data_IF_107612163997
#
_entry.id   IF_107612163997
#
_cell.length_a   1.000
_cell.length_b   1.000
_cell.length_c   1.000
_cell.angle_alpha   90.00
_cell.angle_beta   90.00
_cell.angle_gamma   90.00
#
_symmetry.space_group_name_H-M   'P 1'
#
loop_
_entity.id
_entity.type
_entity.pdbx_description
1 polymer ?
#
# COMPACT_ATOMS: atom_id res chain seq x y z
N UNK A 1 -15.36 10.14 -17.74
CA UNK A 1 -14.39 9.75 -17.45
C UNK A 1 -13.58 11.10 -17.49
N UNK A 2 -13.42 11.94 -18.49
CA UNK A 2 -12.87 13.37 -18.01
C UNK A 2 -13.79 14.10 -17.33
N UNK A 3 -14.66 14.21 -17.84
CA UNK A 3 -15.42 15.84 -16.77
C UNK A 3 -15.11 15.27 -14.93
N UNK A 4 -15.05 13.86 -14.81
CA UNK A 4 -14.66 13.33 -13.31
C UNK A 4 -13.28 13.85 -12.66
N UNK A 5 -12.43 13.74 -13.87
CA UNK A 5 -11.08 14.02 -13.85
C UNK A 5 -10.85 15.32 -13.83
N UNK A 6 -11.27 15.99 -14.43
CA UNK A 6 -11.17 17.60 -14.56
C UNK A 6 -11.90 18.15 -12.93
N UNK A 7 -12.76 17.84 -12.83
CA UNK A 7 -13.28 17.91 -11.59
C UNK A 7 -12.68 17.73 -10.12
N UNK A 8 -11.66 16.71 -10.07
CA UNK A 8 -10.67 16.42 -9.73
C UNK A 8 -9.56 17.25 -9.36
N UNK A 9 -9.23 17.59 -10.58
CA UNK A 9 -8.30 18.48 -10.65
C UNK A 9 -8.69 20.01 -10.60
N UNK A 10 -9.88 20.74 -10.77
CA UNK A 10 -10.13 21.83 -9.96
C UNK A 10 -10.24 21.91 -8.49
N UNK A 11 -10.80 20.65 -7.56
CA UNK A 11 -10.83 20.44 -6.27
C UNK A 11 -9.29 20.67 -5.92
N UNK A 12 -7.83 19.60 -6.59
CA UNK A 12 -6.91 19.77 -6.03
C UNK A 12 -6.59 21.58 -6.08
N UNK A 13 -6.71 22.30 -7.18
CA UNK A 13 -6.30 23.67 -7.16
C UNK A 13 -6.48 24.48 -5.92
N UNK A 14 -7.93 23.93 -5.45
CA UNK A 14 -8.73 25.16 -4.67
C UNK A 14 -7.87 24.39 -2.98
N UNK A 15 -7.74 23.08 -2.77
CA UNK A 15 -7.37 22.80 -2.01
C UNK A 15 -5.58 23.63 -1.98
N UNK A 16 -5.44 23.39 -3.15
CA UNK A 16 -3.89 23.93 -2.99
C UNK A 16 -3.89 25.72 -3.00
N UNK A 17 -4.81 26.37 -3.36
CA UNK A 17 -4.39 27.76 -3.13
C UNK A 17 -5.57 28.17 -1.56
N UNK A 18 -6.11 26.93 -1.06
CA UNK A 18 -6.54 27.54 0.25
C UNK A 18 -5.35 27.14 1.21
N UNK A 19 -4.30 26.22 0.96
CA UNK A 19 -3.04 26.00 1.62
C UNK A 19 -1.78 26.71 1.37
N UNK A 20 -2.21 27.70 0.89
CA UNK A 20 -0.98 29.00 0.58
C UNK A 20 -1.80 29.99 1.53
N UNK A 21 -2.75 30.38 2.15
CA UNK A 21 -3.82 31.28 2.45
C UNK A 21 -3.29 31.40 4.49
N UNK A 22 -2.64 32.37 4.77
CA UNK A 22 -1.95 32.90 5.98
C UNK A 22 -2.92 32.16 7.64
N UNK A 23 -3.95 31.96 7.12
CA UNK A 23 -4.78 31.50 8.47
C UNK A 23 -5.12 29.78 8.19
N UNK A 24 -4.60 29.37 7.03
CA UNK A 24 -4.85 27.87 6.93
C UNK A 24 -4.29 26.58 7.93
N UNK A 25 -3.35 27.20 9.09
CA UNK A 25 -3.07 26.35 10.11
C UNK A 25 -3.48 27.04 11.32
N UNK A 26 -4.25 28.17 11.55
CA UNK A 26 -4.92 28.35 12.38
C UNK A 26 -5.97 27.37 13.10
N UNK A 27 -6.48 25.90 12.48
CA UNK A 27 -6.94 24.99 12.92
C UNK A 27 -6.06 24.27 12.87
N UNK A 28 -5.55 22.99 13.16
CA UNK A 28 -4.36 22.20 13.24
C UNK A 28 -5.29 20.74 12.83
N UNK A 29 -6.66 20.68 13.13
CA UNK A 29 -7.25 19.53 12.62
C UNK A 29 -7.67 19.47 11.64
N UNK A 30 -8.15 20.76 11.07
CA UNK A 30 -9.15 21.01 9.65
C UNK A 30 -7.51 20.65 8.42
N UNK A 31 -6.68 21.68 8.90
CA UNK A 31 -5.57 21.64 7.76
C UNK A 31 -5.07 20.47 7.79
N UNK A 32 -4.93 20.05 8.71
CA UNK A 32 -4.58 18.13 8.84
C UNK A 32 -5.56 16.68 7.63
N UNK A 33 -6.78 17.53 8.38
CA UNK A 33 -7.91 16.87 7.01
C UNK A 33 -7.62 17.44 5.41
N UNK A 34 -7.59 18.63 5.12
CA UNK A 34 -7.38 19.37 3.66
C UNK A 34 -5.94 18.94 3.15
N UNK A 35 -4.93 18.53 3.76
CA UNK A 35 -3.60 18.39 3.49
C UNK A 35 -3.74 17.17 2.75
N UNK A 36 -4.31 16.10 3.79
CA UNK A 36 -4.72 14.63 3.56
C UNK A 36 -5.54 14.28 2.02
N UNK A 37 -6.53 15.15 2.00
CA UNK A 37 -7.31 14.60 0.96
C UNK A 37 -6.59 15.65 -0.56
N UNK A 38 -6.04 16.39 -0.44
CA UNK A 38 -5.09 17.12 -1.66
C UNK A 38 -4.11 15.95 -1.68
N UNK A 39 -2.85 15.08 -0.61
CA UNK A 39 -2.38 14.27 -1.28
C UNK A 39 -2.85 13.17 -1.36
N UNK A 40 -4.14 12.93 -1.22
CA UNK A 40 -5.00 11.72 -2.17
C UNK A 40 -4.96 12.02 -3.64
N UNK A 41 -5.70 12.88 -4.05
CA UNK A 41 -5.79 13.72 -5.52
C UNK A 41 -4.40 13.98 -6.13
N UNK A 42 -3.36 14.35 -5.46
CA UNK A 42 -1.85 14.57 -5.95
C UNK A 42 -1.37 13.67 -7.03
N UNK A 43 -1.68 12.27 -6.97
CA UNK A 43 -1.23 11.38 -7.93
C UNK A 43 -2.20 11.05 -9.03
N UNK A 44 -3.32 11.25 -8.57
CA UNK A 44 -4.26 11.26 -10.13
C UNK A 44 -4.55 12.44 -10.78
N UNK A 45 -3.81 13.66 -10.25
CA UNK A 45 -3.93 14.98 -11.15
C UNK A 45 -2.54 15.09 -12.05
N UNK A 46 -1.79 14.21 -11.31
CA UNK A 46 -0.34 14.30 -11.77
C UNK A 46 -0.33 13.38 -13.17
N UNK A 47 -1.04 11.94 -12.87
CA UNK A 47 -0.85 11.13 -14.06
C UNK A 47 -2.36 11.51 -15.12
N UNK A 48 -2.81 12.69 -14.81
CA UNK A 48 -3.98 13.16 -15.71
C UNK A 48 -2.84 13.89 -16.34
N UNK A 49 -2.23 15.41 -16.09
CA UNK A 49 -1.28 15.90 -16.43
C UNK A 49 -0.60 15.70 -17.52
N UNK A 50 -0.12 13.95 -17.15
CA UNK A 50 0.85 13.54 -17.54
C UNK A 50 0.34 12.66 -19.17
N UNK A 51 -0.98 12.07 -18.58
CA UNK A 51 -1.76 12.04 -19.89
C UNK A 51 -2.36 12.93 -20.65
N UNK A 52 -2.51 13.74 -20.48
CA UNK A 52 -2.69 15.06 -21.85
C UNK A 52 -1.58 15.49 -22.09
N UNK A 53 -0.46 15.58 -21.63
CA UNK A 53 0.88 15.64 -22.40
C UNK A 53 1.45 14.97 -23.22
N UNK A 54 1.34 13.46 -22.53
CA UNK A 54 1.44 12.42 -23.75
C UNK A 54 0.70 12.36 -24.92
N UNK A 55 -1.03 13.12 -24.95
CA UNK A 55 -1.81 13.49 -25.55
C UNK A 55 -1.57 14.52 -26.70
N UNK A 56 -0.74 15.46 -26.14
CA UNK A 56 -0.25 16.40 -27.10
C UNK A 56 0.95 15.83 -28.05
N UNK A 57 2.12 15.52 -27.38
CA UNK A 57 3.11 15.00 -27.77
C UNK A 57 3.19 14.20 -29.28
N UNK A 58 1.41 13.42 -29.14
CA UNK A 58 0.84 12.69 -30.11
C UNK A 58 0.81 13.39 -31.48
N UNK A 59 0.10 14.46 -31.05
CA UNK A 59 -0.78 15.02 -31.88
C UNK A 59 0.14 16.07 -32.44
N UNK A 60 1.01 16.43 -31.44
CA UNK A 60 2.55 17.44 -32.03
C UNK A 60 3.52 16.88 -33.20
N UNK A 61 3.74 15.34 -32.89
CA UNK A 61 4.69 14.56 -33.58
C UNK A 61 3.33 13.91 -34.86
N UNK A 62 2.20 13.68 -34.37
CA UNK A 62 1.54 13.89 -36.09
C UNK A 62 1.57 14.75 -36.90
N UNK A 63 1.61 15.85 -36.66
CA UNK A 63 1.36 17.29 -37.57
C UNK A 63 2.86 17.09 -37.94
N UNK A 64 3.78 17.19 -37.29
CA UNK A 64 5.69 17.34 -38.02
C UNK A 64 5.70 16.29 -38.41
N UNK A 65 4.68 14.95 -39.07
CA UNK A 65 5.14 13.96 -40.02
C UNK A 65 4.72 13.96 -41.29
N UNK A 66 4.44 15.19 -41.78
CA UNK A 66 4.17 15.76 -42.90
C UNK A 66 5.36 16.07 -43.53
N UNK A 67 6.44 16.79 -42.59
CA UNK A 67 7.90 16.62 -43.10
C UNK A 67 8.66 15.91 -43.30
N UNK A 68 9.09 14.65 -44.31
CA UNK A 68 9.83 14.24 -44.78
C UNK A 68 11.39 13.18 -43.52
N UNK A 69 11.99 14.77 -43.81
CA UNK A 69 13.03 14.96 -43.07
C UNK A 69 13.07 14.34 -41.89
N UNK A 70 11.69 15.05 -41.19
CA UNK A 70 11.21 14.52 -39.53
C UNK A 70 10.34 13.12 -39.42
N UNK A 71 10.31 12.64 -40.80
CA UNK A 71 9.44 11.53 -40.04
C UNK A 71 9.33 10.50 -39.73
N UNK A 72 10.53 9.92 -39.80
CA UNK A 72 11.39 8.99 -39.22
C UNK A 72 11.13 8.61 -37.55
N UNK A 73 11.82 9.83 -37.00
CA UNK A 73 11.79 10.37 -35.70
C UNK A 73 10.51 10.78 -35.21
N UNK A 74 9.31 11.29 -35.66
CA UNK A 74 7.77 12.05 -35.52
C UNK A 74 7.34 10.26 -35.35
N UNK A 75 7.80 9.77 -35.75
CA UNK A 75 6.72 8.01 -35.44
C UNK A 75 7.34 7.81 -34.39
N UNK A 76 8.78 7.01 -34.34
CA UNK A 76 9.51 6.92 -32.68
C UNK A 76 8.48 7.43 -31.69
N UNK A 77 8.59 9.35 -31.78
CA UNK A 77 7.87 10.00 -30.64
C UNK A 77 6.30 9.79 -30.21
N UNK A 78 5.94 9.36 -31.62
CA UNK A 78 4.85 9.22 -31.90
C UNK A 78 4.02 8.01 -30.81
N UNK A 79 5.05 6.85 -31.59
CA UNK A 79 4.89 5.48 -30.86
C UNK A 79 4.67 5.33 -29.11
N UNK A 80 5.92 6.04 -28.68
CA UNK A 80 6.25 6.38 -27.58
C UNK A 80 5.21 7.04 -26.38
N UNK A 81 4.88 8.18 -27.30
CA UNK A 81 3.76 8.63 -26.60
C UNK A 81 2.31 8.27 -26.38
N UNK A 82 2.27 7.17 -27.27
CA UNK A 82 0.92 6.30 -27.31
C UNK A 82 1.05 5.30 -25.92
N UNK A 83 2.14 4.55 -26.13
CA UNK A 83 2.53 3.54 -24.89
C UNK A 83 2.25 4.38 -23.94
N UNK A 84 2.95 5.89 -23.82
CA UNK A 84 2.78 6.00 -22.37
C UNK A 84 1.21 6.43 -22.16
N UNK A 85 0.68 7.08 -22.67
CA UNK A 85 -0.94 7.46 -23.06
C UNK A 85 -1.86 6.10 -22.78
N UNK A 86 -1.61 4.99 -23.01
CA UNK A 86 -2.38 3.70 -22.68
C UNK A 86 -1.65 3.40 -21.25
N UNK A 87 -0.11 3.07 -20.88
CA UNK A 87 0.13 2.85 -19.46
C UNK A 87 -0.78 3.89 -18.49
N UNK A 88 -1.21 5.29 -19.12
CA UNK A 88 -1.17 6.32 -18.12
C UNK A 88 -2.88 6.23 -17.84
N UNK A 89 -3.51 5.65 -18.51
CA UNK A 89 -5.00 5.01 -18.57
C UNK A 89 -5.66 4.33 -17.53
N UNK A 90 -4.50 2.99 -17.66
CA UNK A 90 -4.44 2.24 -17.02
C UNK A 90 -4.39 2.43 -15.87
N UNK A 91 -3.21 3.38 -15.39
CA UNK A 91 -3.01 3.73 -13.88
C UNK A 91 -4.23 4.57 -13.29
N UNK A 92 -4.69 5.65 -14.03
CA UNK A 92 -5.56 6.93 -13.53
C UNK A 92 -6.79 5.71 -13.25
N UNK A 93 -6.98 4.29 -14.19
CA UNK A 93 -8.36 3.84 -13.80
C UNK A 93 -8.09 2.89 -12.28
N UNK A 94 -7.18 2.51 -12.43
CA UNK A 94 -6.62 2.18 -10.69
C UNK A 94 -6.80 3.05 -9.88
N UNK A 95 -6.51 4.13 -10.03
CA UNK A 95 -6.11 5.25 -8.90
C UNK A 95 -7.47 5.92 -8.22
N UNK A 96 -8.43 5.50 -9.30
CA UNK A 96 -10.07 6.28 -9.41
C UNK A 96 -10.45 5.13 -8.93
N UNK A 97 -10.32 4.00 -8.51
CA UNK A 97 -11.02 2.71 -7.26
C UNK A 97 -11.20 3.57 -6.21
N UNK A 98 -12.42 3.07 -5.45
CA UNK A 98 -12.96 4.02 -4.38
C UNK A 98 -11.61 3.07 -3.61
N UNK A 99 -11.50 3.69 -2.31
CA UNK A 99 -10.48 3.30 -1.36
C UNK A 99 -11.15 3.01 -0.35
N UNK A 100 -11.09 2.15 0.66
CA UNK A 100 -11.53 1.66 1.61
C UNK A 100 -10.93 2.66 2.57
N UNK A 101 -12.32 3.23 3.49
CA UNK A 101 -12.20 4.36 4.20
C UNK A 101 -11.26 3.60 5.64
N UNK A 102 -11.41 2.79 5.51
CA UNK A 102 -10.44 1.92 7.18
C UNK A 102 -8.87 1.48 6.60
N UNK A 103 -8.83 1.92 5.29
CA UNK A 103 -7.20 1.82 4.42
C UNK A 103 -6.01 2.54 5.55
N UNK A 104 -6.67 3.94 6.18
CA UNK A 104 -5.71 4.73 6.97
C UNK A 104 -5.96 4.69 8.01
N UNK A 105 -6.80 3.17 8.81
CA UNK A 105 -6.67 3.19 9.99
C UNK A 105 -4.92 2.32 10.50
N UNK A 106 -4.74 2.30 11.90
CA UNK A 106 -4.08 1.33 12.54
C UNK A 106 -4.57 0.24 12.48
N UNK A 107 -3.81 -1.12 12.45
CA UNK A 107 -4.05 -2.31 12.96
C UNK A 107 -3.99 -2.98 14.56
N UNK A 108 -4.84 -3.82 14.65
CA UNK A 108 -4.58 -4.10 16.19
C UNK A 108 -4.38 -5.95 15.47
N UNK A 109 -3.17 -6.43 15.99
CA UNK A 109 -2.74 -7.43 15.39
C UNK A 109 -2.39 -8.33 16.89
N UNK A 110 -3.01 -9.82 16.38
CA UNK A 110 -3.24 -10.70 17.92
C UNK A 110 -2.25 -12.19 17.29
N UNK A 111 -1.66 -12.87 17.70
CA UNK A 111 -0.80 -13.41 17.14
C UNK A 111 -1.14 -14.80 18.62
N UNK A 112 -1.41 -15.82 18.08
CA UNK A 112 -1.95 -16.57 19.30
C UNK A 112 -0.73 -17.87 18.55
N UNK A 113 -0.63 -18.95 19.19
CA UNK A 113 0.03 -20.24 19.14
C UNK A 113 -1.25 -21.07 19.47
N UNK A 114 -1.06 -21.88 18.15
CA UNK A 114 -1.89 -22.82 18.12
C UNK A 114 -1.86 -24.17 18.35
N UNK A 115 -2.56 -25.57 18.19
CA UNK A 115 -2.04 -26.33 18.40
C UNK A 115 -0.46 -27.10 18.37
N UNK A 116 -0.18 -27.21 18.91
CA UNK A 116 1.83 -28.20 18.83
C UNK A 116 2.63 -27.59 20.12
N UNK A 117 2.00 -27.16 21.42
CA UNK A 117 3.05 -26.88 22.27
C UNK A 117 3.72 -25.78 22.28
N UNK A 118 5.11 -26.22 22.56
CA UNK A 118 6.41 -25.31 22.77
C UNK A 118 6.80 -24.95 21.34
N UNK A 119 6.59 -25.49 19.97
CA UNK A 119 6.72 -25.72 18.78
C UNK A 119 5.90 -24.77 18.24
N UNK A 120 4.63 -24.63 18.23
CA UNK A 120 3.72 -23.33 17.77
C UNK A 120 4.50 -21.90 18.41
N UNK A 121 4.50 -22.37 19.38
CA UNK A 121 4.77 -21.17 20.25
C UNK A 121 6.25 -20.39 19.95
N UNK A 122 7.00 -21.34 19.40
CA UNK A 122 8.48 -20.92 18.43
C UNK A 122 8.06 -19.83 17.23
N UNK A 123 7.04 -20.96 16.78
CA UNK A 123 6.57 -20.10 15.27
C UNK A 123 5.52 -18.90 15.47
N UNK A 124 4.96 -18.72 15.99
CA UNK A 124 4.11 -17.59 17.13
C UNK A 124 5.30 -16.30 16.71
N UNK A 125 6.38 -16.70 17.79
CA UNK A 125 7.58 -15.75 17.89
C UNK A 125 8.24 -15.74 16.26
N UNK A 126 8.56 -16.25 15.29
CA UNK A 126 8.86 -15.73 14.33
C UNK A 126 8.04 -15.09 13.50
N UNK A 127 6.52 -15.24 13.85
CA UNK A 127 5.80 -14.55 12.97
C UNK A 127 5.61 -13.24 13.68
N UNK A 128 5.74 -12.92 14.53
CA UNK A 128 5.98 -11.77 15.45
C UNK A 128 6.97 -10.85 15.21
N UNK A 129 8.31 -11.32 14.82
CA UNK A 129 9.37 -11.08 14.57
C UNK A 129 9.14 -10.82 12.96
N UNK A 130 8.77 -11.40 11.89
CA UNK A 130 8.58 -11.60 10.51
C UNK A 130 7.41 -9.99 10.44
N UNK A 131 6.31 -9.78 11.03
CA UNK A 131 5.91 -8.55 11.41
C UNK A 131 6.33 -7.35 11.62
N UNK A 132 7.16 -7.71 12.50
CA UNK A 132 8.08 -6.30 13.11
C UNK A 132 9.03 -5.92 12.34
N UNK A 133 9.88 -6.67 11.60
CA UNK A 133 10.63 -6.66 10.04
C UNK A 133 10.15 -5.80 9.43
N UNK A 134 8.48 -5.99 9.16
CA UNK A 134 7.85 -5.68 7.89
C UNK A 134 7.35 -3.87 8.28
N UNK A 135 6.71 -4.19 9.40
CA UNK A 135 6.74 -2.52 10.02
C UNK A 135 7.31 -1.84 10.20
N UNK A 136 9.25 -2.34 10.32
CA UNK A 136 9.99 -1.39 9.94
C UNK A 136 10.32 -0.87 8.51
N UNK A 137 10.72 -1.94 8.21
CA UNK A 137 11.09 -1.66 6.78
C UNK A 137 9.86 -0.81 6.04
N UNK A 138 8.21 -0.53 6.44
CA UNK A 138 7.64 0.24 5.88
C UNK A 138 7.59 1.68 6.19
N UNK A 139 8.44 1.88 7.68
CA UNK A 139 8.24 2.82 8.36
C UNK A 139 7.31 3.54 8.95
N UNK A 140 6.28 2.19 9.73
CA UNK A 140 5.36 1.67 10.46
C UNK A 140 5.67 1.72 11.79
N UNK A 141 5.66 2.41 12.85
CA UNK A 141 5.24 1.85 14.63
C UNK A 141 5.10 0.60 15.05
N UNK A 142 5.44 0.16 16.03
CA UNK A 142 5.09 -0.93 16.74
C UNK A 142 4.52 -0.95 17.95
N UNK A 143 3.47 -0.66 18.79
CA UNK A 143 3.46 -0.17 20.07
C UNK A 143 2.96 -1.80 20.59
N UNK A 144 3.79 -2.69 21.38
CA UNK A 144 3.18 -3.73 21.99
C UNK A 144 2.47 -4.03 23.34
N UNK A 145 1.16 -4.26 23.08
CA UNK A 145 0.18 -4.26 24.53
C UNK A 145 0.24 -5.38 24.96
N UNK A 146 0.63 -6.66 24.70
CA UNK A 146 0.75 -7.78 25.48
C UNK A 146 2.18 -8.67 24.84
N UNK A 147 2.42 -9.48 25.68
CA UNK A 147 3.67 -10.38 25.49
C UNK A 147 3.55 -11.60 26.15
N UNK A 148 2.86 -12.73 25.95
CA UNK A 148 3.22 -13.97 26.65
C UNK A 148 4.37 -14.85 26.08
N UNK A 149 5.84 -15.27 26.36
CA UNK A 149 6.52 -15.56 26.35
C UNK A 149 6.85 -17.09 27.09
N UNK A 150 7.39 -18.12 26.20
CA UNK A 150 7.69 -19.65 27.16
C UNK A 150 9.07 -19.32 27.39
N UNK A 151 8.96 -20.40 28.28
CA UNK A 151 10.91 -20.59 28.53
C UNK A 151 11.85 -20.38 27.77
N UNK A 152 11.51 -21.26 26.54
CA UNK A 152 12.41 -21.65 25.43
C UNK A 152 12.46 -20.27 24.50
N UNK A 153 11.89 -19.48 24.42
CA UNK A 153 11.99 -18.14 23.87
C UNK A 153 10.74 -18.09 23.00
N UNK A 154 9.57 -19.19 22.90
CA UNK A 154 8.15 -18.86 22.17
C UNK A 154 8.11 -18.15 22.61
N UNK A 155 6.52 -17.49 21.55
CA UNK A 155 5.01 -16.68 22.37
C UNK A 155 4.15 -17.59 21.76
N UNK A 156 2.86 -17.68 23.35
CA UNK A 156 2.12 -17.56 23.31
C UNK A 156 1.18 -17.12 22.49
N UNK A 157 1.22 -15.52 22.91
CA UNK A 157 0.28 -14.58 22.51
C UNK A 157 1.05 -13.57 22.71
N UNK A 158 1.49 -12.23 21.47
CA UNK A 158 1.16 -11.29 21.58
C UNK A 158 0.14 -9.93 20.29
N UNK A 159 0.07 -9.17 21.32
CA UNK A 159 -0.75 -8.13 20.86
C UNK A 159 -0.43 -7.24 20.59
N UNK A 160 -0.53 -6.24 19.76
CA UNK A 160 0.55 -5.13 19.36
C UNK A 160 -0.30 -4.05 18.27
N UNK A 161 -0.35 -3.33 18.39
CA UNK A 161 -0.78 -2.09 17.36
C UNK A 161 0.29 -1.85 16.53
N UNK A 162 -0.05 -1.51 15.05
CA UNK A 162 1.22 -1.81 14.01
C UNK A 162 0.29 -0.17 13.11
N UNK A 163 0.59 1.01 13.81
CA UNK A 163 0.56 2.35 12.94
C UNK A 163 1.44 2.83 12.15
N UNK A 164 0.95 3.36 11.21
CA UNK A 164 1.07 4.28 9.99
C UNK A 164 0.48 4.13 8.33
N UNK A 165 0.70 5.06 7.85
CA UNK A 165 -0.01 5.16 6.75
C UNK A 165 -0.23 3.72 5.66
N UNK A 166 -1.46 3.32 5.42
CA UNK A 166 -1.47 2.19 4.53
C UNK A 166 -1.26 0.61 5.07
N UNK A 167 -1.21 1.03 6.32
CA UNK A 167 -1.05 -0.41 7.40
C UNK A 167 -2.34 -0.95 7.32
N UNK A 168 -3.70 -0.71 7.53
CA UNK A 168 -4.67 -1.81 7.51
C UNK A 168 -4.83 -1.90 6.16
N UNK A 169 -4.18 -1.29 5.07
CA UNK A 169 -4.29 -1.80 4.01
C UNK A 169 -3.80 -3.15 3.09
N UNK A 170 -2.70 -3.16 4.44
CA UNK A 170 -2.04 -3.85 3.68
C UNK A 170 -2.31 -5.43 4.46
N UNK A 171 -2.47 -5.03 6.13
CA UNK A 171 -2.57 -6.07 6.81
C UNK A 171 -4.03 -6.80 7.19
N UNK A 172 -4.76 -6.37 6.40
CA UNK A 172 -6.47 -6.23 6.44
C UNK A 172 -6.54 -7.62 5.90
N UNK A 173 -5.63 -8.42 5.16
CA UNK A 173 -6.15 -9.85 4.55
C UNK A 173 -4.75 -11.08 5.50
N UNK A 174 -4.45 -10.43 6.52
CA UNK A 174 -2.97 -11.61 7.20
C UNK A 174 -4.22 -12.13 8.43
N UNK A 175 -5.39 -11.89 8.28
CA UNK A 175 -6.31 -12.44 9.24
C UNK A 175 -6.66 -14.17 8.78
N UNK A 176 -6.05 -14.94 9.59
CA UNK A 176 -6.62 -16.12 9.18
C UNK A 176 -5.82 -17.72 10.53
N UNK A 177 -5.14 -18.45 9.75
CA UNK A 177 -4.03 -19.28 10.31
C UNK A 177 -3.41 -19.91 9.77
N UNK A 178 -2.13 -19.32 10.40
CA UNK A 178 -0.32 -19.96 9.41
C UNK A 178 0.28 -20.99 9.77
N UNK A 179 0.43 -21.76 9.07
CA UNK A 179 0.97 -23.47 9.10
C UNK A 179 2.10 -23.05 8.44
N UNK A 180 2.96 -24.22 9.45
CA UNK A 180 4.66 -24.07 9.31
C UNK A 180 4.87 -25.80 8.90
N UNK A 181 5.54 -25.69 7.88
CA UNK A 181 6.33 -27.13 7.63
C UNK A 181 7.57 -27.35 7.73
N UNK A 182 8.24 -27.53 8.41
CA UNK A 182 9.20 -27.72 8.81
C UNK A 182 9.60 -28.71 10.03
N UNK A 183 11.18 -29.16 9.70
CA UNK A 183 11.02 -30.12 10.96
C UNK A 183 11.33 -29.28 12.68
N UNK A 184 10.67 -30.02 13.06
CA UNK A 184 10.60 -28.86 14.43
C UNK A 184 12.36 -28.56 15.26
N UNK A 185 12.24 -28.17 15.92
CA UNK A 185 13.69 -27.40 16.38
C UNK A 185 13.25 -28.25 18.01
N UNK A 186 12.45 -28.43 18.56
CA UNK A 186 12.13 -29.45 19.72
C UNK A 186 12.21 -31.00 19.93
N UNK A 187 12.41 -30.89 18.48
CA UNK A 187 12.80 -32.67 18.14
C UNK A 187 14.01 -32.89 18.00
N UNK A 188 14.98 -34.03 18.82
CA UNK A 188 16.21 -34.28 18.37
C UNK A 188 16.18 -35.56 17.78
N UNK A 189 15.92 -35.61 16.11
CA UNK A 189 16.22 -37.09 15.76
C UNK A 189 15.23 -37.01 13.96
N UNK A 190 14.83 -35.91 14.04
CA UNK A 190 14.51 -36.25 12.30
C UNK A 190 13.68 -36.80 12.31
N UNK A 191 12.14 -37.43 12.62
CA UNK A 191 11.19 -37.49 12.79
C UNK A 191 9.69 -36.13 12.60
N UNK A 192 9.67 -36.09 11.26
CA UNK A 192 8.23 -35.23 11.03
C UNK A 192 6.86 -35.53 11.31
N UNK A 193 6.91 -34.99 12.54
CA UNK A 193 5.27 -34.70 13.02
C UNK A 193 4.60 -34.14 11.91
N UNK A 194 3.70 -34.60 10.73
CA UNK A 194 2.78 -33.90 10.51
C UNK A 194 1.42 -33.34 10.87
N UNK A 195 1.10 -32.60 12.06
CA UNK A 195 -0.08 -32.66 12.78
C UNK A 195 -0.56 -31.24 12.01
N UNK A 196 -2.13 -32.28 11.63
CA UNK A 196 -2.61 -31.18 10.61
C UNK A 196 -3.29 -30.59 11.78
N UNK A 197 -3.52 -29.16 11.86
CA UNK A 197 -4.26 -28.15 12.76
C UNK A 197 -5.71 -27.86 12.28
N UNK A 198 -6.03 -28.97 12.98
CA UNK A 198 -7.25 -28.62 12.57
C UNK A 198 -8.54 -27.26 13.05
N UNK A 199 -8.88 -26.69 12.00
CA UNK A 199 -9.80 -25.66 12.27
C UNK A 199 -10.99 -26.21 13.22
N UNK A 200 -11.34 -25.47 14.07
CA UNK A 200 -12.55 -25.22 14.91
C UNK A 200 -13.17 -24.09 15.17
N UNK A 201 -13.87 -23.39 14.84
CA UNK A 201 -15.07 -22.59 14.84
C UNK A 201 -14.54 -21.34 15.94
#
# INVERSE_FOLDING_TARGET
MLDKLQAICNKYEELSAKSEQPDFYADPQKAAKLLREKNDLEPIVEAFHAYNQAQQDMADAQELMADPEMKALCQETYAAAKAQKEALAEKIQILLLPKDPNDEKNVIMEIRGGVGGEESALFAHSLFRMYSMYAAKMGWSIELMNLNETELGGVKEADFIVSGRGAYSRLKYESGVHRVQRVPETESGGRVHSRENGLEH
#
